data_IF_426362275713
#
_entry.id   IF_426362275713
#
_cell.length_a   1.000
_cell.length_b   1.000
_cell.length_c   1.000
_cell.angle_alpha   90.00
_cell.angle_beta   90.00
_cell.angle_gamma   90.00
#
_symmetry.space_group_name_H-M   'P 1'
#
loop_
_entity.id
_entity.type
_entity.pdbx_description
1 polymer ?
#
# COMPACT_ATOMS: atom_id res chain seq x y z
N UNK A 1 1.15 -27.45 16.27
CA UNK A 1 -0.01 -27.11 16.51
C UNK A 1 -0.69 -27.59 17.33
N UNK A 2 -0.39 -28.47 17.75
CA UNK A 2 -0.99 -29.10 19.65
C UNK A 2 -1.44 -27.93 20.33
N UNK A 3 -1.13 -26.89 20.15
CA UNK A 3 -1.24 -25.85 21.42
C UNK A 3 -2.47 -24.92 20.91
N UNK A 4 -2.65 -24.82 19.49
CA UNK A 4 -3.27 -23.98 19.46
C UNK A 4 -4.89 -24.59 18.57
N UNK A 5 -6.15 -24.13 19.92
CA UNK A 5 -7.57 -24.53 20.25
C UNK A 5 -8.48 -23.94 19.25
N UNK A 6 -7.96 -22.71 19.58
CA UNK A 6 -9.00 -21.89 18.87
C UNK A 6 -8.28 -20.64 17.99
N UNK A 7 -9.18 -20.49 16.61
CA UNK A 7 -8.66 -19.23 15.55
C UNK A 7 -10.07 -18.09 15.85
N UNK A 8 -9.53 -17.24 15.91
CA UNK A 8 -10.35 -16.12 15.53
C UNK A 8 -9.69 -15.23 14.23
N UNK A 9 -10.98 -15.38 13.23
CA UNK A 9 -10.22 -14.16 12.13
C UNK A 9 -11.05 -13.22 12.13
N UNK A 10 -10.48 -12.08 12.55
CA UNK A 10 -10.72 -10.75 11.79
C UNK A 10 -10.55 -10.35 10.45
N UNK A 11 -11.37 -10.06 10.00
CA UNK A 11 -11.34 -9.58 8.29
C UNK A 11 -11.56 -8.00 7.88
N UNK A 12 -10.54 -7.33 8.01
CA UNK A 12 -10.53 -5.82 7.58
C UNK A 12 -11.34 -5.78 6.09
N UNK A 13 -11.26 -4.45 6.07
CA UNK A 13 -11.76 -3.73 4.85
C UNK A 13 -10.70 -2.98 4.10
N UNK A 14 -10.90 -3.18 2.72
CA UNK A 14 -10.24 -1.84 1.68
C UNK A 14 -8.75 -1.10 1.68
N UNK A 15 -8.12 -1.91 2.23
CA UNK A 15 -6.78 -1.62 2.95
C UNK A 15 -5.59 -2.97 1.92
N UNK A 16 -4.89 -1.72 1.22
CA UNK A 16 -3.32 -2.49 0.83
C UNK A 16 -2.60 -3.10 1.90
N UNK A 17 -1.60 -3.64 1.77
CA UNK A 17 -0.71 -3.75 2.61
C UNK A 17 0.41 -2.44 2.72
N UNK A 18 1.34 -1.87 1.80
CA UNK A 18 1.51 -0.57 1.58
C UNK A 18 0.87 0.37 2.07
N UNK A 19 -0.20 0.35 2.05
CA UNK A 19 -0.81 1.49 2.85
C UNK A 19 -1.19 2.14 4.29
N UNK A 20 -1.45 0.44 5.39
CA UNK A 20 -1.35 0.21 6.65
C UNK A 20 0.15 0.24 7.12
N UNK A 21 1.28 -0.85 6.47
CA UNK A 21 2.05 -1.08 7.02
C UNK A 21 3.77 -1.34 6.43
N UNK A 22 3.10 -0.66 5.22
CA UNK A 22 4.43 -0.40 4.28
C UNK A 22 5.59 0.63 5.01
N UNK A 23 5.46 1.47 5.82
CA UNK A 23 6.35 2.09 6.61
C UNK A 23 6.92 1.63 7.79
N UNK A 24 6.41 0.22 8.11
CA UNK A 24 6.10 -0.08 9.65
C UNK A 24 8.01 -0.25 10.29
N UNK A 25 8.61 -0.71 9.64
CA UNK A 25 10.04 -0.40 10.00
C UNK A 25 10.83 0.38 9.13
N UNK A 26 10.35 1.42 8.81
CA UNK A 26 10.83 2.76 7.88
C UNK A 26 12.20 3.26 8.75
N UNK A 27 12.01 3.08 10.39
CA UNK A 27 12.60 3.91 11.45
C UNK A 27 13.84 2.81 11.57
N UNK A 28 13.69 1.67 11.08
CA UNK A 28 14.78 0.43 11.42
C UNK A 28 15.19 0.14 9.91
N UNK A 29 15.20 0.91 9.07
CA UNK A 29 16.15 0.55 7.76
C UNK A 29 15.29 -0.87 7.14
N UNK A 30 14.01 -1.21 7.60
CA UNK A 30 13.17 -2.44 6.64
C UNK A 30 13.94 -3.28 7.50
N UNK A 31 14.36 -3.58 8.81
CA UNK A 31 14.76 -4.41 9.14
C UNK A 31 14.70 -4.91 10.32
N UNK A 32 13.39 -6.20 10.66
CA UNK A 32 12.74 -6.13 11.82
C UNK A 32 13.54 -7.48 12.41
N UNK A 33 13.12 -7.43 13.66
CA UNK A 33 14.21 -8.02 14.96
C UNK A 33 14.50 -9.75 14.39
N UNK A 34 13.50 -10.10 13.47
CA UNK A 34 12.95 -11.28 13.24
C UNK A 34 12.36 -11.65 11.62
N UNK A 35 12.65 -12.62 11.20
CA UNK A 35 12.20 -13.16 9.43
C UNK A 35 11.68 -14.79 10.11
N UNK A 36 10.46 -15.42 9.72
CA UNK A 36 9.91 -16.56 9.46
C UNK A 36 9.90 -16.62 8.37
N UNK A 37 10.64 -18.23 8.05
CA UNK A 37 12.50 -18.21 8.64
C UNK A 37 12.81 -17.49 8.79
N UNK A 38 13.88 -17.76 10.12
CA UNK A 38 15.15 -16.62 9.86
C UNK A 38 15.62 -16.86 8.54
N UNK A 39 16.47 -15.21 8.12
CA UNK A 39 17.31 -15.31 7.41
C UNK A 39 18.78 -14.37 8.27
N UNK A 40 19.89 -14.83 7.32
CA UNK A 40 21.23 -13.85 7.87
C UNK A 40 20.95 -12.55 8.35
N UNK A 41 20.23 -11.58 7.67
CA UNK A 41 19.92 -10.79 7.62
C UNK A 41 18.81 -10.28 7.51
N UNK A 42 17.76 -9.66 8.87
CA UNK A 42 16.73 -9.76 8.55
C UNK A 42 16.13 -8.67 7.79
N UNK A 43 14.87 -8.88 6.69
CA UNK A 43 14.77 -7.99 5.98
C UNK A 43 13.10 -7.79 6.12
N UNK A 44 11.94 -6.78 5.72
CA UNK A 44 10.79 -6.77 5.72
C UNK A 44 10.71 -5.66 4.25
N UNK A 45 9.85 -6.42 3.27
CA UNK A 45 9.55 -5.82 2.01
C UNK A 45 8.49 -4.91 1.71
N UNK A 46 8.75 -3.43 2.73
CA UNK A 46 8.46 -1.92 3.10
C UNK A 46 8.84 -1.33 1.75
N UNK A 47 8.12 -0.01 2.00
CA UNK A 47 8.40 1.23 1.48
C UNK A 47 9.70 1.68 2.03
N UNK A 48 9.81 2.29 0.50
CA UNK A 48 11.52 2.93 0.80
C UNK A 48 11.48 4.46 0.56
N UNK A 49 11.96 5.32 1.09
CA UNK A 49 11.51 7.08 0.58
C UNK A 49 12.48 7.22 -0.78
N UNK A 50 11.72 7.80 -1.66
CA UNK A 50 12.50 8.14 -3.21
C UNK A 50 12.52 7.14 -3.90
N UNK A 51 12.08 5.55 -3.85
CA UNK A 51 12.32 4.63 -4.34
C UNK A 51 11.25 4.17 -5.54
N UNK A 52 9.79 4.48 -5.08
CA UNK A 52 8.39 4.03 -5.49
C UNK A 52 7.66 5.96 -6.22
N UNK A 53 7.51 5.26 -6.77
CA UNK A 53 6.44 6.71 -7.61
C UNK A 53 5.25 6.25 -8.50
N UNK A 54 4.53 6.86 -9.15
CA UNK A 54 3.46 6.81 -10.27
C UNK A 54 3.11 7.84 -11.03
N UNK A 55 3.14 8.09 -12.35
CA UNK A 55 3.03 8.96 -12.95
C UNK A 55 1.01 9.33 -13.34
N UNK A 56 0.91 10.19 -13.83
CA UNK A 56 -0.39 10.23 -14.33
C UNK A 56 -0.74 9.96 -15.91
N UNK A 57 -1.81 8.64 -16.73
CA UNK A 57 -1.77 7.91 -17.43
C UNK A 57 -1.63 9.64 -19.12
N UNK A 58 -2.14 10.53 -18.77
CA UNK A 58 -2.15 11.41 -19.74
C UNK A 58 -0.52 12.41 -19.94
N UNK A 59 0.69 11.60 -18.88
CA UNK A 59 1.59 12.52 -19.34
C UNK A 59 1.63 13.62 -18.53
N UNK A 60 0.83 14.61 -17.96
CA UNK A 60 0.67 15.89 -16.98
C UNK A 60 1.21 15.43 -15.65
N UNK A 61 2.23 16.81 -15.24
CA UNK A 61 2.42 16.58 -13.89
C UNK A 61 3.91 15.47 -13.69
N UNK A 62 4.99 16.11 -12.78
CA UNK A 62 5.31 15.33 -12.21
C UNK A 62 4.80 13.81 -11.68
N UNK A 63 6.19 13.26 -11.79
CA UNK A 63 5.46 11.48 -11.07
C UNK A 63 5.68 12.20 -9.44
N UNK A 64 4.54 11.42 -9.05
CA UNK A 64 4.18 11.23 -7.30
C UNK A 64 4.86 10.10 -6.95
N UNK A 65 5.24 10.66 -5.86
CA UNK A 65 6.25 9.29 -4.92
C UNK A 65 5.38 9.15 -3.53
N UNK A 66 5.32 7.98 -3.44
CA UNK A 66 4.96 7.38 -1.92
C UNK A 66 5.13 8.23 -1.34
N UNK A 67 3.96 8.58 -0.50
CA UNK A 67 4.06 9.76 0.53
C UNK A 67 3.88 8.67 2.54
N UNK A 68 4.68 9.21 3.18
CA UNK A 68 4.89 8.84 4.37
C UNK A 68 3.98 9.63 5.19
N UNK A 69 2.71 9.24 5.84
CA UNK A 69 1.59 9.80 6.25
C UNK A 69 0.64 10.72 5.11
N UNK A 70 -0.62 9.62 5.93
CA UNK A 70 -1.84 10.39 4.93
C UNK A 70 -1.81 11.80 5.33
N UNK A 71 -2.72 12.80 4.43
CA UNK A 71 -3.29 13.94 5.09
C UNK A 71 -4.62 14.51 4.57
N UNK A 72 -5.15 15.66 5.52
CA UNK A 72 -6.46 15.95 5.17
C UNK A 72 -6.48 16.19 3.76
N UNK A 73 -7.44 16.30 2.71
CA UNK A 73 -7.38 17.25 1.52
C UNK A 73 -8.95 17.49 1.45
N UNK A 74 -9.14 18.80 1.29
CA UNK A 74 -10.44 19.51 0.60
C UNK A 74 -11.01 18.26 -0.29
N UNK A 75 -12.38 18.25 -0.20
CA UNK A 75 -13.22 18.76 0.45
C UNK A 75 -13.58 17.82 2.18
N UNK A 76 -13.26 16.60 2.41
CA UNK A 76 -12.82 15.92 3.06
C UNK A 76 -12.20 16.35 4.59
N UNK A 77 -11.35 16.88 4.30
CA UNK A 77 -10.01 16.97 5.19
C UNK A 77 -9.18 16.17 6.35
N UNK A 78 -10.02 14.60 5.72
CA UNK A 78 -9.45 13.97 6.89
C UNK A 78 -8.78 12.78 6.39
N UNK A 79 -7.77 12.76 7.53
CA UNK A 79 -6.37 12.02 6.67
C UNK A 79 -7.04 10.55 6.92
N UNK A 80 -8.36 10.16 7.88
CA UNK A 80 -8.31 8.79 7.84
C UNK A 80 -8.96 8.38 6.83
N UNK A 81 -9.70 9.01 6.17
CA UNK A 81 -10.57 9.00 4.89
C UNK A 81 -9.60 9.00 3.39
N UNK A 82 -8.48 9.31 3.34
CA UNK A 82 -7.24 8.78 2.16
C UNK A 82 -7.01 7.43 1.93
N UNK A 83 -7.55 7.29 0.51
CA UNK A 83 -7.71 8.22 -0.78
C UNK A 83 -9.47 8.24 -0.57
N UNK A 84 -10.07 9.40 -0.84
CA UNK A 84 -11.41 9.98 -1.02
C UNK A 84 -11.70 10.23 -2.54
N UNK A 85 -12.57 9.96 -3.30
CA UNK A 85 -13.28 8.65 -3.21
C UNK A 85 -12.51 7.48 -3.32
N UNK A 86 -13.33 6.49 -2.65
CA UNK A 86 -12.33 5.06 -2.45
C UNK A 86 -11.86 4.80 -4.58
N UNK A 87 -11.12 3.95 -4.21
CA UNK A 87 -9.94 3.69 -5.70
C UNK A 87 -10.50 2.56 -6.13
N UNK A 88 -10.89 2.39 -7.78
CA UNK A 88 -11.57 1.55 -8.35
C UNK A 88 -10.51 -0.26 -7.67
N UNK A 89 -11.43 -0.64 -7.61
CA UNK A 89 -11.43 -2.23 -6.72
C UNK A 89 -11.44 -3.36 -7.40
N UNK A 90 -12.30 -3.27 -8.38
CA UNK A 90 -12.36 -4.28 -10.04
C UNK A 90 -11.35 -4.91 -10.16
N UNK A 91 -11.32 -6.34 -11.12
CA UNK A 91 -10.37 -6.88 -11.47
C UNK A 91 -9.84 -5.92 -12.77
N UNK A 92 -10.42 -5.18 -13.18
CA UNK A 92 -9.80 -4.38 -14.55
C UNK A 92 -9.24 -2.94 -14.06
N UNK A 93 -9.64 -2.75 -12.73
CA UNK A 93 -9.06 -1.47 -12.34
C UNK A 93 -7.77 -2.17 -12.05
N UNK A 94 -7.41 -3.57 -11.27
CA UNK A 94 -6.18 -3.69 -10.37
C UNK A 94 -5.23 -4.16 -11.71
N UNK A 95 -5.83 -4.96 -12.50
CA UNK A 95 -4.84 -5.30 -13.72
C UNK A 95 -4.66 -3.53 -14.41
N UNK A 96 -5.22 -2.80 -14.55
CA UNK A 96 -4.34 -1.44 -15.12
C UNK A 96 -3.46 -0.91 -13.66
N UNK A 97 -3.44 -0.96 -12.73
CA UNK A 97 -2.73 -0.53 -11.52
C UNK A 97 -1.60 -1.14 -11.73
N UNK A 98 -1.39 -2.86 -11.67
CA UNK A 98 -0.21 -3.89 -11.63
C UNK A 98 0.87 -3.58 -12.93
N UNK A 99 -0.03 -3.42 -13.95
CA UNK A 99 0.96 -3.42 -15.70
C UNK A 99 0.95 -2.12 -16.18
N UNK A 100 -0.27 -0.83 -15.70
CA UNK A 100 -0.18 0.05 -16.45
C UNK A 100 -0.61 -0.05 -17.56
N UNK A 101 -1.31 -1.36 -17.78
CA UNK A 101 -2.34 -1.48 -19.08
C UNK A 101 -3.49 -2.15 -18.45
N UNK A 102 -4.41 -1.51 -19.21
CA UNK A 102 -5.94 -2.31 -19.13
C UNK A 102 -5.78 -3.86 -20.04
N UNK A 103 -5.00 -4.22 -21.10
CA UNK A 103 -4.64 -5.43 -21.88
C UNK A 103 -3.55 -5.54 -21.85
N UNK A 104 -2.83 -5.75 -20.68
CA UNK A 104 -1.46 -6.43 -20.52
C UNK A 104 -1.10 -7.29 -21.82
N UNK A 105 -0.11 -7.32 -22.36
CA UNK A 105 0.23 -8.68 -23.37
C UNK A 105 0.45 -9.81 -22.67
N UNK A 106 0.43 -10.91 -23.20
CA UNK A 106 1.03 -12.72 -22.50
C UNK A 106 2.87 -12.28 -22.26
N UNK A 107 2.69 -12.20 -20.46
CA UNK A 107 4.21 -12.00 -20.41
C UNK A 107 4.31 -10.68 -20.33
N UNK A 108 4.16 -9.83 -20.11
CA UNK A 108 4.11 -8.08 -19.79
C UNK A 108 4.66 -8.24 -18.51
N UNK A 109 5.67 -7.63 -18.12
CA UNK A 109 6.10 -7.72 -16.46
C UNK A 109 5.23 -6.44 -15.83
N UNK A 110 4.63 -6.66 -14.92
CA UNK A 110 4.05 -6.51 -13.86
C UNK A 110 5.21 -5.40 -13.24
N UNK A 111 4.74 -3.78 -13.93
CA UNK A 111 5.85 -2.51 -13.33
C UNK A 111 4.86 -2.17 -12.49
N UNK A 112 3.92 -2.02 -12.04
CA UNK A 112 3.42 -1.18 -10.33
C UNK A 112 3.05 0.16 -11.35
N UNK A 113 2.89 0.57 -12.63
CA UNK A 113 2.71 2.05 -12.74
C UNK A 113 1.31 2.44 -13.08
N UNK A 114 0.75 1.84 -12.97
CA UNK A 114 -0.92 2.64 -12.71
C UNK A 114 -1.66 3.07 -12.30
N UNK A 115 -1.40 2.84 -10.74
CA UNK A 115 -1.97 3.83 -9.56
C UNK A 115 -2.35 4.93 -9.60
N UNK A 116 -1.73 5.65 -10.21
CA UNK A 116 -2.05 7.35 -10.15
C UNK A 116 -3.02 7.57 -11.26
N UNK A 117 -2.85 6.64 -12.46
CA UNK A 117 -3.37 6.99 -13.96
C UNK A 117 -4.82 5.73 -13.97
N UNK A 118 -4.86 5.19 -13.07
CA UNK A 118 -6.27 4.94 -12.83
C UNK A 118 -7.26 5.38 -11.91
N UNK A 119 -6.43 5.93 -10.71
CA UNK A 119 -6.96 6.40 -9.67
C UNK A 119 -7.83 7.99 -10.41
N UNK A 120 -6.94 8.51 -11.36
CA UNK A 120 -6.90 9.87 -11.87
C UNK A 120 -8.14 9.76 -12.69
N UNK A 121 -8.93 8.80 -12.91
CA UNK A 121 -9.89 8.30 -13.88
C UNK A 121 -11.02 8.58 -12.97
N UNK A 122 -11.06 8.54 -11.66
CA UNK A 122 -12.28 8.37 -10.82
C UNK A 122 -11.80 9.72 -10.02
N UNK A 123 -10.83 10.06 -9.46
CA UNK A 123 -11.29 11.39 -8.24
C UNK A 123 -10.87 12.32 -9.39
N UNK A 124 -11.00 13.80 -8.38
CA UNK A 124 -10.65 14.95 -9.46
C UNK A 124 -9.34 15.22 -9.40
N UNK A 125 -8.87 15.87 -10.51
CA UNK A 125 -7.83 15.82 -10.85
C UNK A 125 -6.90 16.54 -9.69
N UNK A 126 -7.39 17.56 -8.99
CA UNK A 126 -6.26 17.98 -7.84
C UNK A 126 -6.52 17.07 -6.83
N UNK A 127 -7.10 15.87 -6.44
CA UNK A 127 -6.68 14.93 -5.13
C UNK A 127 -6.22 13.97 -5.90
N UNK A 128 -6.21 13.15 -6.92
CA UNK A 128 -5.87 12.32 -7.34
C UNK A 128 -4.64 11.90 -6.75
N UNK A 129 -3.66 12.81 -6.45
CA UNK A 129 -2.50 12.57 -5.98
C UNK A 129 -2.90 11.68 -4.44
N UNK A 130 -3.59 11.74 -3.82
CA UNK A 130 -3.81 11.01 -2.28
C UNK A 130 -4.05 9.23 -2.11
N UNK A 131 -3.99 8.76 -3.90
CA UNK A 131 -3.67 7.63 -4.11
C UNK A 131 -2.03 6.82 -3.95
N UNK A 132 -1.14 7.62 -3.82
CA UNK A 132 -0.18 7.53 -3.54
C UNK A 132 0.50 7.71 -2.07
N UNK A 133 -0.49 7.73 -1.01
CA UNK A 133 -0.33 8.38 0.56
C UNK A 133 -0.55 7.01 1.04
N UNK A 134 0.39 6.49 1.92
CA UNK A 134 0.18 5.78 3.31
C UNK A 134 0.32 5.75 4.35
N UNK A 135 -0.09 5.41 5.43
CA UNK A 135 -0.32 5.74 6.70
C UNK A 135 0.78 5.47 7.16
N UNK A 136 0.90 6.44 8.39
CA UNK A 136 2.35 6.48 8.85
C UNK A 136 1.91 5.35 10.72
N UNK A 137 3.12 4.71 10.95
CA UNK A 137 2.62 4.22 12.15
C UNK A 137 2.05 4.82 13.23
N UNK A 138 2.01 5.97 13.48
CA UNK A 138 1.89 6.90 14.44
C UNK A 138 -0.26 7.24 13.93
N UNK A 139 -0.15 7.14 12.97
CA UNK A 139 -1.44 7.08 12.31
C UNK A 139 -2.77 6.18 12.67
N UNK A 140 -1.84 4.75 12.80
CA UNK A 140 -2.34 3.36 12.56
C UNK A 140 -1.86 3.08 13.70
N UNK A 141 -1.77 3.24 15.08
CA UNK A 141 -0.66 2.92 15.99
C UNK A 141 -1.11 1.21 17.06
N UNK A 142 -2.51 1.05 16.96
CA UNK A 142 -2.94 -0.46 17.02
C UNK A 142 -2.52 -1.13 15.91
N UNK A 143 -2.49 -0.98 15.24
CA UNK A 143 -2.34 -2.05 13.95
C UNK A 143 -0.69 -2.37 13.80
N UNK A 144 -0.33 -1.19 14.05
CA UNK A 144 1.50 -1.05 13.83
C UNK A 144 2.20 -1.93 15.35
N UNK A 145 1.17 -1.55 16.15
CA UNK A 145 2.08 -2.10 17.67
C UNK A 145 1.63 -3.26 17.46
N UNK A 146 0.46 -4.05 16.89
CA UNK A 146 0.29 -5.54 16.72
C UNK A 146 1.24 -6.26 16.43
N UNK A 147 1.56 -5.72 14.63
CA UNK A 147 2.47 -6.11 13.93
C UNK A 147 4.27 -6.17 14.25
N UNK A 148 4.37 -5.18 15.79
CA UNK A 148 5.66 -4.65 16.10
C UNK A 148 5.81 -6.46 17.87
N UNK A 149 4.73 -6.76 17.68
CA UNK A 149 4.50 -7.54 19.00
C UNK A 149 4.23 -8.88 18.73
N UNK A 150 3.57 -9.20 17.65
CA UNK A 150 3.40 -10.18 17.27
C UNK A 150 4.05 -10.52 15.55
N UNK A 151 3.80 -11.58 14.54
CA UNK A 151 3.87 -11.57 13.26
C UNK A 151 2.89 -11.13 12.23
N UNK A 152 3.55 -10.46 11.19
CA UNK A 152 2.92 -9.95 10.05
C UNK A 152 3.59 -11.02 8.67
N UNK A 153 2.38 -10.99 7.53
CA UNK A 153 3.14 -11.42 6.80
C UNK A 153 3.22 -11.07 5.34
N UNK A 154 4.48 -10.29 5.19
CA UNK A 154 4.50 -9.17 3.97
C UNK A 154 4.60 -10.21 2.59
N UNK A 155 4.18 -11.11 2.17
CA UNK A 155 4.20 -11.85 1.42
C UNK A 155 2.39 -12.87 1.12
N UNK A 156 1.65 -11.63 1.81
CA UNK A 156 0.27 -12.50 1.43
C UNK A 156 -0.49 -12.20 0.35
N UNK A 157 -1.39 -12.37 -0.82
CA UNK A 157 -1.98 -11.62 -1.65
C UNK A 157 -3.39 -12.11 -1.85
N UNK A 158 -4.78 -11.58 -2.03
CA UNK A 158 -5.51 -12.60 -2.41
C UNK A 158 -5.71 -13.07 -3.84
N UNK A 159 -6.71 -14.10 -3.90
CA UNK A 159 -6.95 -15.42 -4.11
C UNK A 159 -7.02 -14.84 -5.69
#
# INVERSE_FOLDING_TARGET
MRQIEHVVVLFLENRSFDNLLGWLYADQNNQPAHNIPPRPTPVYEGLESGKYFNARGDGSGAPVEVGRATTGWPPVNNPFMVPTPEPGEQFENITRQIFGAAEPAPGQAANMSGFLADYATLADPAIAAQIMQCYSPEQVPVISHLARNFAVCDHWFAS
#
